data_IF_147337918332
#
_entry.id   IF_147337918332
#
_cell.length_a   1.000
_cell.length_b   1.000
_cell.length_c   1.000
_cell.angle_alpha   90.00
_cell.angle_beta   90.00
_cell.angle_gamma   90.00
#
_symmetry.space_group_name_H-M   'P 1'
#
loop_
_entity.id
_entity.type
_entity.pdbx_description
1 polymer ?
#
# COMPACT_ATOMS: atom_id res chain seq x y z
N UNK A 1 -63.13 22.48 -35.94
CA UNK A 1 -63.18 21.15 -35.49
C UNK A 1 -61.76 20.78 -36.34
N UNK A 2 -60.88 19.94 -35.58
CA UNK A 2 -59.58 19.03 -35.83
C UNK A 2 -58.72 18.95 -34.47
N UNK A 3 -58.31 17.80 -33.78
CA UNK A 3 -57.74 16.43 -34.64
C UNK A 3 -56.81 16.52 -33.77
N UNK A 4 -56.59 15.23 -33.11
CA UNK A 4 -55.40 14.85 -31.97
C UNK A 4 -55.49 13.45 -31.01
N UNK A 5 -56.35 12.35 -31.91
CA UNK A 5 -56.23 11.15 -31.12
C UNK A 5 -55.32 9.88 -31.86
N UNK A 6 -54.59 10.27 -32.02
CA UNK A 6 -53.20 9.57 -32.44
C UNK A 6 -51.85 8.93 -31.84
N UNK A 7 -51.15 9.28 -30.65
CA UNK A 7 -50.14 9.30 -29.70
C UNK A 7 -49.98 8.64 -28.29
N UNK A 8 -50.98 8.73 -28.03
CA UNK A 8 -51.31 8.01 -26.19
C UNK A 8 -51.03 6.78 -26.61
N UNK A 9 -50.81 5.34 -27.25
CA UNK A 9 -50.03 4.50 -27.47
C UNK A 9 -48.42 4.20 -27.51
N UNK A 10 -48.10 5.31 -28.13
CA UNK A 10 -46.53 5.76 -28.85
C UNK A 10 -46.23 6.36 -27.03
N UNK A 11 -46.72 7.26 -26.29
CA UNK A 11 -46.31 7.09 -25.00
C UNK A 11 -46.47 6.24 -24.58
N UNK A 12 -47.34 5.38 -24.26
CA UNK A 12 -47.39 4.34 -23.03
C UNK A 12 -45.69 3.35 -24.17
N UNK A 13 -45.55 2.75 -25.01
CA UNK A 13 -44.92 2.36 -25.56
C UNK A 13 -43.28 2.80 -25.13
N UNK A 14 -42.93 3.83 -25.65
CA UNK A 14 -41.92 4.39 -24.42
C UNK A 14 -42.16 4.66 -23.33
N UNK A 15 -42.27 4.60 -22.40
CA UNK A 15 -42.61 4.34 -20.71
C UNK A 15 -42.14 3.01 -20.81
N UNK A 16 -42.67 1.91 -21.64
CA UNK A 16 -42.59 0.82 -21.16
C UNK A 16 -40.84 0.11 -21.75
N UNK A 17 -40.18 1.05 -23.27
CA UNK A 17 -39.28 0.82 -23.41
C UNK A 17 -38.07 1.13 -22.35
N UNK A 18 -38.43 2.61 -21.91
CA UNK A 18 -37.93 3.26 -20.63
C UNK A 18 -38.00 1.99 -19.83
N UNK A 19 -38.61 1.72 -18.80
CA UNK A 19 -38.81 1.03 -17.96
C UNK A 19 -38.06 -0.59 -18.55
N UNK A 20 -37.69 -1.13 -19.33
CA UNK A 20 -36.77 -1.99 -20.01
C UNK A 20 -35.84 -1.77 -19.88
N UNK A 21 -35.32 -0.82 -20.30
CA UNK A 21 -33.89 -0.11 -20.63
C UNK A 21 -33.24 -0.20 -18.75
N UNK A 22 -34.18 0.41 -18.04
CA UNK A 22 -33.42 0.87 -16.43
C UNK A 22 -33.50 -0.80 -16.30
N UNK A 23 -34.40 -1.87 -16.14
CA UNK A 23 -34.19 -3.01 -15.34
C UNK A 23 -32.91 -3.45 -15.73
N UNK A 24 -32.92 -3.14 -17.22
CA UNK A 24 -31.13 -4.00 -18.08
C UNK A 24 -30.15 -3.22 -17.61
N UNK A 25 -30.22 -2.36 -17.15
CA UNK A 25 -29.19 -1.47 -16.30
C UNK A 25 -28.93 -2.11 -15.30
N UNK A 26 -29.74 -2.29 -14.49
CA UNK A 26 -30.06 -2.59 -13.11
C UNK A 26 -29.28 -4.08 -12.98
N UNK A 27 -29.93 -5.02 -13.82
CA UNK A 27 -29.37 -6.19 -14.09
C UNK A 27 -27.93 -6.50 -14.67
N UNK A 28 -27.58 -5.55 -15.65
CA UNK A 28 -26.27 -5.42 -16.13
C UNK A 28 -25.41 -5.18 -15.08
N UNK A 29 -25.33 -3.72 -13.98
CA UNK A 29 -24.42 -3.99 -13.13
C UNK A 29 -24.55 -4.75 -11.83
N UNK A 30 -25.63 -5.62 -11.71
CA UNK A 30 -25.71 -7.09 -11.18
C UNK A 30 -25.00 -8.07 -11.01
N UNK A 31 -24.50 -8.16 -12.57
CA UNK A 31 -23.65 -8.97 -13.31
C UNK A 31 -22.52 -8.66 -13.54
N UNK A 32 -22.41 -7.45 -13.16
CA UNK A 32 -20.46 -7.15 -12.82
C UNK A 32 -19.72 -8.17 -12.01
N UNK A 33 -18.78 -8.25 -11.94
CA UNK A 33 -18.32 -8.77 -11.35
C UNK A 33 -18.05 -8.09 -9.91
N UNK A 34 -17.92 -9.01 -8.28
CA UNK A 34 -17.23 -8.20 -7.19
C UNK A 34 -16.30 -7.88 -7.13
N UNK A 35 -15.52 -7.69 -7.98
CA UNK A 35 -13.88 -6.86 -8.27
C UNK A 35 -13.73 -5.33 -9.08
N UNK A 36 -15.22 -5.19 -9.57
CA UNK A 36 -15.51 -4.03 -10.18
C UNK A 36 -16.30 -3.37 -9.45
N UNK A 37 -16.57 -3.57 -8.66
CA UNK A 37 -17.77 -2.58 -7.26
C UNK A 37 -16.48 -1.96 -6.17
N UNK A 38 -15.34 -3.02 -5.91
CA UNK A 38 -14.41 -2.13 -5.20
C UNK A 38 -13.74 -0.83 -5.64
N UNK A 39 -13.75 -0.65 -7.07
CA UNK A 39 -12.46 0.46 -8.24
C UNK A 39 -13.63 1.63 -7.66
N UNK A 40 -15.21 1.34 -8.42
CA UNK A 40 -15.87 2.30 -7.94
C UNK A 40 -16.38 3.15 -6.76
N UNK A 41 -16.17 2.44 -5.76
CA UNK A 41 -16.26 2.87 -4.65
C UNK A 41 -15.17 3.79 -3.90
N UNK A 42 -14.18 3.31 -4.43
CA UNK A 42 -12.62 4.25 -4.34
C UNK A 42 -12.84 5.55 -4.91
N UNK A 43 -13.47 5.73 -6.05
CA UNK A 43 -13.48 6.58 -6.99
C UNK A 43 -14.46 7.63 -6.59
N UNK A 44 -15.33 7.45 -5.43
CA UNK A 44 -16.22 8.37 -4.47
C UNK A 44 -15.43 8.88 -3.79
N UNK A 45 -14.77 7.90 -2.73
CA UNK A 45 -14.41 8.16 -1.72
C UNK A 45 -13.01 9.57 -1.90
N UNK A 46 -12.40 8.82 -2.96
CA UNK A 46 -11.26 9.99 -3.22
C UNK A 46 -11.61 11.62 -3.82
N UNK A 47 -13.19 12.13 -4.20
CA UNK A 47 -13.32 13.04 -4.53
C UNK A 47 -13.51 14.24 -3.50
N UNK A 48 -13.70 13.73 -2.39
CA UNK A 48 -13.54 14.65 -1.03
C UNK A 48 -12.53 15.44 -0.60
N UNK A 49 -11.35 14.70 -0.88
CA UNK A 49 -10.04 15.15 -0.18
C UNK A 49 -8.69 16.13 -1.30
N UNK A 50 -9.19 16.06 -2.74
CA UNK A 50 -8.38 16.73 -3.33
C UNK A 50 -8.77 17.66 -4.14
N UNK A 51 -10.13 19.22 -3.78
CA UNK A 51 -10.53 19.83 -3.92
C UNK A 51 -9.85 21.24 -2.79
N UNK A 52 -9.16 21.16 -2.14
CA UNK A 52 -8.54 22.29 -1.32
C UNK A 52 -7.07 22.51 -1.64
N UNK A 53 -6.85 22.95 -2.59
CA UNK A 53 -5.57 23.86 -2.31
C UNK A 53 -4.80 24.77 -4.38
N UNK A 54 -5.24 25.58 -3.92
CA UNK A 54 -4.37 26.63 -5.04
C UNK A 54 -4.71 26.90 -6.86
N UNK A 55 -5.16 27.81 -6.79
CA UNK A 55 -4.80 29.00 -8.09
C UNK A 55 -5.27 28.38 -9.55
N UNK A 56 -6.03 29.08 -10.51
CA UNK A 56 -6.50 28.43 -11.78
C UNK A 56 -5.19 29.35 -12.34
N UNK A 57 -4.62 29.44 -13.51
CA UNK A 57 -3.68 29.69 -14.26
C UNK A 57 -2.44 28.79 -14.65
N UNK A 58 -1.94 28.54 -15.85
CA UNK A 58 -1.11 27.48 -16.73
C UNK A 58 -0.88 26.48 -16.10
N UNK A 59 -2.05 25.13 -17.23
CA UNK A 59 -1.20 23.93 -17.32
C UNK A 59 0.15 23.52 -17.97
N UNK A 60 1.24 23.24 -17.36
CA UNK A 60 1.79 23.01 -18.03
C UNK A 60 1.91 21.48 -18.55
N UNK A 61 2.49 21.05 -19.59
CA UNK A 61 2.68 20.22 -20.66
C UNK A 61 2.96 18.88 -20.21
N UNK A 62 4.12 19.20 -18.95
CA UNK A 62 4.49 17.85 -18.05
C UNK A 62 3.22 17.54 -17.26
N UNK A 63 2.08 17.96 -17.32
CA UNK A 63 0.88 17.61 -16.29
C UNK A 63 0.23 16.38 -17.29
N UNK A 64 0.38 16.28 -19.16
CA UNK A 64 -0.12 15.40 -19.57
C UNK A 64 0.83 14.05 -19.32
N UNK A 65 2.03 14.26 -19.23
CA UNK A 65 3.50 13.62 -19.60
C UNK A 65 2.96 12.48 -17.84
N UNK A 66 2.78 13.52 -16.59
CA UNK A 66 1.79 12.89 -15.65
C UNK A 66 1.39 12.50 -15.50
N UNK A 67 0.11 12.52 -16.49
CA UNK A 67 -1.20 11.83 -16.81
C UNK A 67 -0.78 10.71 -17.35
N UNK A 68 -0.33 10.37 -18.34
CA UNK A 68 0.34 9.33 -19.38
C UNK A 68 0.90 8.44 -17.94
N UNK A 69 1.87 9.18 -17.68
CA UNK A 69 2.64 7.97 -16.58
C UNK A 69 1.98 7.50 -15.27
N UNK A 70 1.22 8.56 -14.79
CA UNK A 70 -0.13 7.71 -13.67
C UNK A 70 -1.14 6.84 -14.79
N UNK A 71 -1.52 7.19 -15.75
CA UNK A 71 -2.81 6.13 -16.74
C UNK A 71 -2.13 4.58 -16.59
N UNK A 72 -0.90 4.60 -17.09
CA UNK A 72 0.04 3.51 -17.47
C UNK A 72 0.33 2.98 -16.34
N UNK A 73 0.67 3.36 -14.65
CA UNK A 73 0.54 2.55 -13.69
C UNK A 73 -0.62 2.24 -13.38
N UNK A 74 -1.95 2.86 -13.71
CA UNK A 74 -3.15 2.75 -12.96
C UNK A 74 -3.99 1.33 -14.24
N UNK A 75 -3.66 1.45 -15.58
CA UNK A 75 -4.10 0.79 -16.63
C UNK A 75 -3.07 -0.80 -16.57
N UNK A 76 -1.72 -0.80 -16.06
CA UNK A 76 -1.28 -2.01 -15.62
C UNK A 76 -1.51 -2.25 -14.23
N UNK A 77 -1.87 -1.54 -13.66
CA UNK A 77 -2.69 -2.51 -12.26
C UNK A 77 -3.25 -3.37 -12.50
N UNK A 78 -3.33 -4.18 -13.91
CA UNK A 78 -3.99 -5.03 -14.37
C UNK A 78 -3.46 -6.71 -13.03
N UNK A 79 -4.40 -6.78 -12.93
CA UNK A 79 -4.89 -8.17 -11.84
C UNK A 79 -3.29 -9.19 -12.02
N UNK A 80 -1.78 -9.33 -11.79
CA UNK A 80 -1.14 -10.68 -11.71
C UNK A 80 -0.14 -10.02 -10.46
N UNK A 81 0.35 -11.24 -9.58
CA UNK A 81 -0.14 -11.87 -9.12
C UNK A 81 -0.23 -12.28 -7.31
N UNK A 82 -1.17 -11.51 -6.78
CA UNK A 82 -1.65 -11.64 -5.55
C UNK A 82 -1.28 -12.58 -4.73
N UNK A 83 -0.79 -13.93 -5.65
CA UNK A 83 -0.79 -15.21 -5.33
C UNK A 83 0.88 -15.42 -4.80
N UNK A 84 1.68 -14.53 -5.38
CA UNK A 84 3.11 -14.58 -4.95
C UNK A 84 3.01 -13.58 -3.53
N UNK A 85 2.75 -12.33 -3.65
CA UNK A 85 3.21 -12.07 -2.15
C UNK A 85 1.83 -12.54 -1.17
N UNK A 86 1.11 -13.39 -1.58
CA UNK A 86 0.24 -14.35 -0.64
C UNK A 86 1.33 -15.38 0.03
N UNK A 87 1.57 -15.52 -0.56
CA UNK A 87 2.89 -17.18 -0.56
C UNK A 87 4.22 -16.46 0.46
N UNK A 88 4.43 -15.36 -0.38
CA UNK A 88 5.24 -14.58 1.10
C UNK A 88 5.05 -14.47 2.36
N UNK A 89 3.75 -14.02 2.78
CA UNK A 89 2.77 -13.65 3.53
C UNK A 89 2.94 -15.11 4.28
N UNK A 90 2.50 -16.28 3.76
CA UNK A 90 2.35 -17.40 4.57
C UNK A 90 3.85 -17.90 4.71
N UNK A 91 4.84 -17.75 4.00
CA UNK A 91 6.09 -18.09 3.98
C UNK A 91 6.65 -17.27 5.55
N UNK A 92 6.35 -15.98 5.64
CA UNK A 92 6.77 -15.43 7.01
C UNK A 92 5.62 -15.44 8.39
N UNK A 93 4.76 -15.64 7.84
CA UNK A 93 3.82 -16.42 9.22
C UNK A 93 4.53 -17.69 9.60
N UNK A 94 5.05 -18.79 8.56
CA UNK A 94 5.74 -19.71 8.96
C UNK A 94 6.58 -19.76 9.86
N UNK A 95 8.05 -18.96 9.53
CA UNK A 95 9.03 -18.73 9.99
C UNK A 95 8.83 -18.03 11.47
N UNK A 96 7.64 -17.10 11.35
CA UNK A 96 7.69 -16.79 12.70
C UNK A 96 6.59 -17.76 13.51
N UNK A 97 5.80 -18.45 13.47
CA UNK A 97 5.10 -19.14 13.78
C UNK A 97 6.05 -20.69 14.57
N UNK A 98 7.34 -20.81 13.80
CA UNK A 98 7.64 -21.97 13.57
C UNK A 98 8.76 -21.62 14.88
N UNK A 99 9.00 -20.57 15.31
CA UNK A 99 10.34 -20.06 15.72
C UNK A 99 9.75 -19.56 16.92
N UNK A 100 8.88 -19.60 18.08
CA UNK A 100 8.38 -19.30 19.09
C UNK A 100 9.42 -18.57 19.99
N UNK A 101 10.25 -19.19 20.91
CA UNK A 101 11.02 -18.85 21.13
C UNK A 101 11.61 -17.55 20.83
N UNK A 102 12.22 -17.69 19.68
CA UNK A 102 13.71 -16.83 18.90
C UNK A 102 12.18 -15.25 18.64
N UNK A 103 11.02 -15.44 18.31
CA UNK A 103 10.29 -14.74 17.35
C UNK A 103 9.70 -14.10 18.26
N UNK A 104 9.51 -13.07 18.86
CA UNK A 104 8.12 -12.59 19.52
C UNK A 104 7.02 -11.54 18.12
N UNK A 105 6.06 -12.51 18.48
CA UNK A 105 4.74 -12.03 17.53
C UNK A 105 4.23 -10.51 17.66
N UNK A 106 4.90 -9.94 19.43
CA UNK A 106 4.20 -8.48 19.54
C UNK A 106 5.60 -7.69 18.67
N UNK A 107 6.51 -7.71 18.07
CA UNK A 107 7.51 -7.23 17.69
C UNK A 107 7.05 -7.06 16.07
N UNK A 108 6.14 -8.05 15.61
CA UNK A 108 5.80 -7.64 13.81
C UNK A 108 3.91 -7.74 13.95
N UNK A 109 3.55 -6.83 13.04
CA UNK A 109 2.37 -7.24 12.61
C UNK A 109 2.36 -6.89 10.97
N UNK A 110 1.73 -8.00 10.40
CA UNK A 110 1.71 -8.16 9.17
C UNK A 110 0.07 -7.95 8.61
N UNK A 111 -0.42 -7.14 7.64
CA UNK A 111 -1.57 -7.07 6.79
C UNK A 111 -1.36 -6.77 5.59
N UNK A 112 -2.39 -8.28 5.15
CA UNK A 112 -2.45 -7.99 3.37
C UNK A 112 -3.52 -7.14 3.39
N UNK A 113 -3.02 -5.64 2.51
CA UNK A 113 -4.19 -5.04 1.31
C UNK A 113 -4.25 -5.45 -0.18
N UNK A 114 -5.20 -4.46 -0.56
CA UNK A 114 -5.27 -4.23 -2.02
C UNK A 114 -3.71 -4.13 -2.57
N UNK A 115 -3.03 -3.07 -1.83
CA UNK A 115 -1.91 -2.53 -3.02
C UNK A 115 -0.60 -3.84 -2.23
N UNK A 116 -0.66 -5.02 -1.51
CA UNK A 116 0.29 -5.70 -0.96
C UNK A 116 0.17 -6.05 0.46
N UNK A 117 1.35 -6.60 0.59
CA UNK A 117 1.90 -7.10 1.98
C UNK A 117 2.63 -5.90 2.69
N UNK A 118 1.81 -5.07 3.93
CA UNK A 118 2.49 -3.91 4.53
C UNK A 118 2.88 -4.81 6.20
N UNK A 119 4.60 -4.95 6.45
CA UNK A 119 4.87 -5.77 7.48
C UNK A 119 5.43 -4.65 8.31
N UNK A 120 4.74 -4.24 9.61
CA UNK A 120 5.92 -3.63 10.53
C UNK A 120 5.95 -4.31 11.95
N UNK A 121 7.76 -3.50 11.73
CA UNK A 121 8.55 -4.06 12.77
C UNK A 121 8.23 -3.33 13.79
N UNK A 122 7.98 -3.80 15.01
CA UNK A 122 8.09 -2.74 15.94
C UNK A 122 8.51 -2.82 17.11
N UNK A 123 8.89 -1.60 17.41
CA UNK A 123 10.07 -1.95 18.99
C UNK A 123 9.18 -2.21 20.34
N UNK A 124 9.08 -3.21 20.33
CA UNK A 124 8.62 -3.66 22.09
C UNK A 124 9.63 -3.47 22.94
N UNK A 125 9.10 -2.46 23.86
CA UNK A 125 10.08 -2.69 25.14
C UNK A 125 10.88 -4.01 25.85
N UNK A 126 9.84 -4.99 25.99
CA UNK A 126 10.17 -6.28 26.61
C UNK A 126 11.35 -7.07 25.25
N UNK A 127 11.50 -7.00 24.04
CA UNK A 127 11.84 -7.30 23.33
C UNK A 127 12.63 -6.60 22.02
N UNK A 128 13.32 -5.30 22.77
CA UNK A 128 13.75 -4.22 21.49
C UNK A 128 14.75 -4.08 20.33
N UNK A 129 14.18 -4.05 19.18
CA UNK A 129 14.76 -4.24 17.71
C UNK A 129 15.74 -3.19 17.51
N UNK A 130 15.77 -1.83 18.49
CA UNK A 130 16.81 -1.02 18.42
C UNK A 130 17.40 -0.87 19.38
N UNK A 131 18.64 -0.64 19.63
CA UNK A 131 19.39 -0.20 20.95
C UNK A 131 19.17 0.56 21.28
N UNK A 132 19.00 1.11 22.65
CA UNK A 132 18.63 2.09 23.31
C UNK A 132 19.35 3.61 23.11
N UNK A 133 18.82 4.85 22.82
CA UNK A 133 19.17 5.81 22.92
C UNK A 133 20.14 5.79 21.36
N UNK A 134 19.83 4.86 20.32
CA UNK A 134 19.65 4.90 19.08
C UNK A 134 19.39 5.34 17.71
N UNK A 135 19.52 6.00 16.81
CA UNK A 135 18.77 5.97 15.79
C UNK A 135 18.36 4.77 15.22
N UNK A 136 19.11 4.16 14.45
CA UNK A 136 19.25 3.02 13.85
C UNK A 136 20.03 2.09 14.05
N UNK A 137 20.76 1.61 15.12
CA UNK A 137 21.45 0.41 15.45
C UNK A 137 20.38 -0.54 16.36
N UNK A 138 20.54 -1.59 15.59
CA UNK A 138 19.60 -3.27 15.93
C UNK A 138 20.34 -3.50 17.14
N UNK A 139 19.52 -4.54 18.24
CA UNK A 139 19.92 -5.17 18.74
C UNK A 139 20.47 -6.65 17.86
N UNK A 140 20.63 -7.46 18.47
CA UNK A 140 21.23 -9.10 17.97
C UNK A 140 19.40 -9.62 17.98
N UNK A 141 18.56 -9.57 18.52
CA UNK A 141 17.14 -9.40 18.17
C UNK A 141 16.66 -9.17 17.21
N UNK A 142 17.29 -7.88 17.10
CA UNK A 142 16.46 -7.08 16.10
C UNK A 142 17.18 -7.40 14.46
N UNK A 143 18.95 -7.31 14.74
CA UNK A 143 19.49 -8.05 13.11
C UNK A 143 18.79 -9.80 12.84
N UNK A 144 18.22 -10.48 13.48
CA UNK A 144 17.66 -11.75 13.86
C UNK A 144 15.97 -11.31 12.96
N UNK A 145 15.36 -10.60 13.72
CA UNK A 145 13.84 -10.66 12.91
C UNK A 145 14.36 -10.06 11.25
N UNK A 146 15.05 -8.61 11.48
CA UNK A 146 15.66 -8.20 9.65
C UNK A 146 15.89 -9.53 8.74
N UNK A 147 17.36 -10.38 9.59
CA UNK A 147 17.46 -10.93 8.56
C UNK A 147 16.57 -12.10 8.19
N UNK A 148 15.47 -13.00 8.98
CA UNK A 148 14.68 -13.66 8.61
C UNK A 148 13.49 -12.94 7.44
N UNK A 149 13.38 -11.95 7.82
CA UNK A 149 12.29 -10.93 6.87
C UNK A 149 12.80 -10.96 5.43
N UNK A 150 14.17 -10.34 5.78
CA UNK A 150 14.72 -10.33 4.34
C UNK A 150 15.40 -11.17 3.51
N UNK A 151 15.89 -12.29 4.06
CA UNK A 151 15.85 -13.72 3.40
C UNK A 151 14.63 -14.12 3.22
N UNK A 152 13.48 -14.17 3.53
CA UNK A 152 11.95 -14.43 2.99
C UNK A 152 11.82 -13.73 1.54
N UNK A 153 11.77 -12.23 1.49
CA UNK A 153 11.64 -11.04 0.74
C UNK A 153 12.36 -11.80 -0.78
N UNK A 154 13.67 -11.82 -0.14
CA UNK A 154 14.75 -12.04 -1.32
C UNK A 154 14.49 -14.01 -2.25
N UNK A 155 13.17 -14.77 -1.66
CA UNK A 155 12.99 -16.17 -2.48
C UNK A 155 12.16 -15.18 -3.49
N UNK A 156 11.44 -14.11 -3.78
CA UNK A 156 10.67 -13.56 -4.36
C UNK A 156 11.39 -12.14 -5.08
N UNK A 157 11.59 -12.87 -6.40
CA UNK A 157 12.54 -11.62 -7.11
C UNK A 157 11.30 -10.46 -7.62
N UNK A 158 10.32 -11.26 -8.15
CA UNK A 158 9.09 -10.59 -9.16
C UNK A 158 8.45 -9.59 -7.77
N UNK A 159 8.79 -8.80 -6.89
CA UNK A 159 8.26 -7.99 -5.99
C UNK A 159 8.98 -6.54 -6.15
N UNK A 160 8.03 -5.81 -5.56
CA UNK A 160 8.34 -4.05 -5.18
C UNK A 160 9.03 -3.89 -3.93
N UNK A 161 9.50 -3.31 -3.09
CA UNK A 161 10.28 -3.06 -2.10
C UNK A 161 9.90 -1.91 -1.28
N UNK A 162 8.84 -1.08 -0.55
CA UNK A 162 8.85 0.34 -0.15
C UNK A 162 9.60 0.12 1.39
N UNK A 163 10.28 1.10 2.09
CA UNK A 163 10.64 0.75 3.69
C UNK A 163 10.14 2.23 3.94
N UNK A 164 9.66 2.14 5.11
CA UNK A 164 9.61 3.48 5.85
C UNK A 164 10.10 3.76 7.38
N UNK A 165 10.85 4.28 7.89
CA UNK A 165 11.37 4.66 8.96
C UNK A 165 10.04 5.33 10.32
N UNK A 166 10.14 4.45 10.86
CA UNK A 166 9.52 6.24 12.05
C UNK A 166 9.59 6.31 13.33
N UNK A 167 9.34 7.23 14.12
CA UNK A 167 9.27 7.45 15.48
C UNK A 167 8.36 7.85 16.25
N UNK A 168 8.21 7.15 17.44
CA UNK A 168 7.35 7.64 18.54
C UNK A 168 7.29 9.45 18.61
N UNK A 169 6.07 9.81 19.18
CA UNK A 169 6.42 11.33 19.66
C UNK A 169 7.10 11.73 20.58
N UNK A 170 7.37 10.31 21.95
CA UNK A 170 8.26 10.31 22.72
C UNK A 170 9.84 10.21 22.50
N UNK A 171 10.14 9.76 21.48
CA UNK A 171 11.57 9.60 20.73
C UNK A 171 12.02 10.73 21.13
N UNK A 172 13.26 10.59 21.63
CA UNK A 172 14.34 12.01 22.75
C UNK A 172 15.11 12.57 21.30
N UNK A 173 14.75 13.71 21.75
CA UNK A 173 15.42 15.20 20.45
C UNK A 173 14.40 15.65 20.00
N UNK A 174 15.33 16.96 18.92
CA UNK A 174 14.48 17.19 18.13
C UNK A 174 13.58 16.91 17.12
N UNK A 175 12.87 18.20 16.44
CA UNK A 175 12.17 17.64 15.39
C UNK A 175 13.25 16.91 14.23
N UNK A 176 14.49 17.53 14.04
CA UNK A 176 14.93 17.16 13.35
C UNK A 176 15.72 15.73 13.42
N UNK A 177 16.21 15.53 14.69
CA UNK A 177 16.66 14.34 15.30
C UNK A 177 15.27 13.32 14.54
N UNK A 178 14.61 13.48 14.88
CA UNK A 178 13.44 12.20 14.38
C UNK A 178 13.27 11.91 13.20
N UNK A 179 12.99 12.67 12.52
CA UNK A 179 13.58 12.56 10.76
C UNK A 179 14.73 12.22 10.26
N UNK A 180 16.43 12.32 11.08
CA UNK A 180 17.54 11.86 10.40
C UNK A 180 17.46 10.65 11.32
N UNK A 181 16.57 10.13 12.22
CA UNK A 181 16.39 8.57 12.96
C UNK A 181 15.28 7.84 12.37
N UNK A 182 14.56 8.67 12.25
CA UNK A 182 13.62 7.89 11.10
C UNK A 182 14.17 7.53 9.60
N UNK A 183 14.51 8.36 8.94
CA UNK A 183 15.74 8.24 7.64
C UNK A 183 16.88 7.12 7.79
N UNK A 184 17.20 7.26 8.90
CA UNK A 184 18.27 6.25 9.40
C UNK A 184 17.74 4.47 9.81
N UNK A 185 17.09 4.71 10.06
CA UNK A 185 16.15 3.28 10.17
C UNK A 185 15.75 2.50 9.17
N UNK A 186 14.96 3.12 8.09
CA UNK A 186 14.18 3.10 6.78
C UNK A 186 16.11 2.90 5.96
N UNK A 187 17.01 3.34 5.83
CA UNK A 187 18.18 3.08 5.40
C UNK A 187 19.33 1.88 5.89
N UNK A 188 18.90 2.15 7.14
CA UNK A 188 19.64 0.62 7.81
C UNK A 188 19.09 -0.76 7.19
N UNK A 189 17.23 -0.82 7.61
CA UNK A 189 16.91 -1.54 7.02
C UNK A 189 16.64 -1.78 4.95
N UNK A 190 17.15 -1.45 4.85
CA UNK A 190 17.53 -1.36 3.08
C UNK A 190 18.83 -2.34 3.13
N UNK A 191 19.80 -1.52 4.08
CA UNK A 191 21.12 -2.64 4.27
C UNK A 191 21.31 -3.83 4.16
N UNK A 192 20.36 -3.94 5.61
CA UNK A 192 20.24 -5.58 5.96
C UNK A 192 19.18 -6.46 4.65
N UNK A 193 18.28 -5.72 3.92
CA UNK A 193 17.65 -6.29 3.12
C UNK A 193 18.22 -7.09 1.51
N UNK A 194 19.46 -5.76 1.43
CA UNK A 194 19.87 -6.54 0.12
C UNK A 194 21.27 -6.96 0.60
N UNK A 195 21.83 -7.13 1.71
CA UNK A 195 23.06 -7.74 1.98
C UNK A 195 22.08 -9.25 2.74
N UNK A 196 21.58 -9.62 2.56
CA UNK A 196 20.15 -10.98 2.29
C UNK A 196 19.51 -11.74 0.74
N UNK A 197 19.91 -10.60 0.02
CA UNK A 197 19.77 -10.70 -1.41
C UNK A 197 18.58 -10.27 -2.25
N UNK A 198 17.81 -9.37 -1.77
CA UNK A 198 16.93 -8.21 -1.69
C UNK A 198 17.73 -7.91 -2.98
N UNK A 199 17.38 -7.76 -4.10
CA UNK A 199 17.85 -6.90 -5.34
C UNK A 199 17.65 -5.68 -5.35
N UNK A 200 18.85 -5.11 -5.66
CA UNK A 200 18.55 -3.26 -5.78
C UNK A 200 16.96 -3.15 -6.64
N UNK A 201 16.67 -3.29 -7.64
CA UNK A 201 15.65 -2.98 -8.56
C UNK A 201 14.33 -3.45 -8.07
N UNK A 202 14.11 -4.23 -6.38
CA UNK A 202 13.41 -4.73 -5.61
C UNK A 202 13.02 -3.50 -4.98
N UNK A 203 13.93 -2.57 -4.39
CA UNK A 203 13.55 -1.37 -3.61
C UNK A 203 13.40 -0.71 -4.40
N UNK A 204 11.92 -0.20 -4.28
CA UNK A 204 11.44 1.48 -4.98
C UNK A 204 11.80 2.52 -4.04
N UNK A 205 11.19 2.74 -2.91
CA UNK A 205 11.23 3.29 -1.87
C UNK A 205 11.97 3.46 -0.41
N UNK A 206 12.76 4.48 -0.43
CA UNK A 206 13.08 4.86 1.42
C UNK A 206 13.00 6.09 2.30
N UNK A 207 12.19 5.97 2.49
CA UNK A 207 11.71 6.95 3.94
C UNK A 207 11.29 7.23 4.81
N UNK A 208 11.58 8.15 5.49
CA UNK A 208 11.52 8.40 6.81
C UNK A 208 10.10 9.14 6.91
N UNK A 209 9.40 9.16 8.36
CA UNK A 209 8.05 9.92 8.69
C UNK A 209 7.97 10.78 9.96
N UNK A 210 9.62 10.45 10.70
CA UNK A 210 9.63 10.54 12.05
C UNK A 210 8.24 10.20 13.07
N UNK A 211 7.77 11.48 13.45
CA UNK A 211 6.58 10.99 14.90
C UNK A 211 4.94 11.56 13.86
N UNK A 212 4.97 11.71 12.60
CA UNK A 212 4.12 12.33 11.24
C UNK A 212 3.10 11.16 11.34
N UNK A 213 3.84 10.12 11.07
CA UNK A 213 2.38 8.93 10.63
C UNK A 213 2.18 7.72 12.18
N UNK A 214 2.14 8.13 13.39
CA UNK A 214 1.53 6.66 14.14
C UNK A 214 0.57 6.24 14.03
N UNK A 215 0.56 4.89 14.58
CA UNK A 215 0.03 3.65 14.28
C UNK A 215 -1.92 3.81 14.53
N UNK A 216 -2.56 3.64 13.83
CA UNK A 216 -3.67 4.02 14.27
C UNK A 216 -4.95 4.10 14.98
N UNK A 217 -4.17 2.67 15.72
CA UNK A 217 -5.12 1.74 16.67
C UNK A 217 -3.61 2.05 18.14
N UNK A 218 -2.94 2.80 17.94
CA UNK A 218 -1.93 3.16 19.70
C UNK A 218 -2.26 4.22 19.70
N UNK A 219 -1.57 5.04 21.08
CA UNK A 219 -1.14 6.01 21.38
C UNK A 219 0.51 6.79 20.53
N UNK A 220 -0.20 8.15 20.49
CA UNK A 220 1.30 8.54 19.75
C UNK A 220 2.59 8.34 19.93
N UNK A 221 2.15 8.25 21.12
CA UNK A 221 3.76 8.02 21.97
C UNK A 221 4.44 6.76 22.82
N UNK A 222 3.06 5.57 22.05
CA UNK A 222 3.24 4.37 21.76
C UNK A 222 5.15 4.50 21.36
N UNK A 223 5.79 2.93 22.20
CA UNK A 223 7.16 2.33 21.88
C UNK A 223 6.92 1.64 20.68
N UNK A 224 6.09 1.20 20.49
CA UNK A 224 5.72 0.41 18.81
C UNK A 224 5.93 1.36 18.05
N UNK A 225 5.91 2.83 17.75
CA UNK A 225 5.39 4.01 16.63
C UNK A 225 7.36 3.92 16.58
N UNK A 226 7.66 3.59 17.50
CA UNK A 226 9.29 3.74 16.85
C UNK A 226 9.37 2.09 16.10
N UNK A 227 9.78 2.34 14.78
CA UNK A 227 9.29 1.51 13.87
C UNK A 227 9.70 1.01 12.25
N UNK A 228 9.86 0.13 12.37
CA UNK A 228 9.86 0.16 10.41
C UNK A 228 9.10 -0.70 9.91
N UNK A 229 8.45 0.00 8.59
CA UNK A 229 7.71 -0.39 8.07
C UNK A 229 8.20 -0.92 6.53
N UNK A 230 7.90 -2.13 6.23
CA UNK A 230 8.24 -2.73 4.73
C UNK A 230 6.68 -2.88 4.23
N UNK A 231 6.85 -2.51 2.90
CA UNK A 231 5.64 -3.33 1.82
C UNK A 231 6.26 -3.93 0.67
N UNK A 232 6.00 -4.69 1.04
CA UNK A 232 5.85 -5.28 -0.72
C UNK A 232 5.06 -5.87 -1.56
N UNK A 233 4.92 -5.79 -2.57
CA UNK A 233 3.46 -5.42 -3.91
C UNK A 233 5.12 -6.58 -4.61
N UNK A 234 3.47 -7.01 -5.77
CA UNK A 234 3.78 -7.28 -7.22
C UNK A 234 5.10 -6.89 -8.03
N UNK A 235 5.36 -7.76 -8.52
CA UNK A 235 6.62 -6.59 -9.52
C UNK A 235 5.84 -6.05 -10.96
N UNK A 236 6.36 -5.27 -11.14
CA UNK A 236 5.36 -4.41 -12.64
C UNK A 236 5.69 -5.88 -13.44
N UNK A 237 4.69 -6.56 -14.22
CA UNK A 237 4.76 -7.58 -15.27
C UNK A 237 6.01 -7.16 -16.41
N UNK A 238 6.68 -7.52 -16.71
CA UNK A 238 7.19 -6.54 -18.18
C UNK A 238 6.71 -6.57 -19.37
N UNK A 239 6.65 -5.54 -19.88
CA UNK A 239 5.88 -5.02 -21.13
C UNK A 239 6.91 -6.28 -22.15
N UNK A 240 5.66 -7.32 -22.51
CA UNK A 240 6.61 -7.87 -23.63
C UNK A 240 6.77 -6.65 -24.75
N UNK A 241 8.43 -6.69 -25.29
CA UNK A 241 8.38 -5.85 -26.46
C UNK A 241 7.59 -6.74 -27.45
N UNK A 242 6.87 -5.72 -28.08
CA UNK A 242 5.88 -6.23 -29.36
C UNK A 242 7.07 -6.19 -30.75
N UNK A 243 7.77 -7.01 -30.95
CA UNK A 243 8.88 -7.08 -32.42
C UNK A 243 7.82 -7.36 -33.30
#
# INVERSE_FOLDING_TARGET
MAGGGGGAWKVAYADLVTAMMAMFLVLWILSQDETVKGDVQLYFQTRYNTLTQQSPGIIPNDAMRLVEAKKDIFEHASVIPLEQVRRLNEDLVKVFVQNPNEMDMKTMEMQMDSEGLLINILNNPDKPIFKEGSAAELTEYGQLVFNNISWTIAQYDDTQVEIEGHTANSYPGDVDEKWDASTSRAHKAREILMAKGVEEQQVLKVAGYADKRPLPQRPHNAPQNNRVSIRVRAGFAPEEEDG
#
